data_IF_181805301601
#
_entry.id   IF_181805301601
#
_cell.length_a   1.000
_cell.length_b   1.000
_cell.length_c   1.000
_cell.angle_alpha   90.00
_cell.angle_beta   90.00
_cell.angle_gamma   90.00
#
_symmetry.space_group_name_H-M   'P 1'
#
loop_
_entity.id
_entity.type
_entity.pdbx_description
1 polymer ?
#
# COMPACT_ATOMS: atom_id res chain seq x y z
N UNK A 1 13.47 -9.18 17.57
CA UNK A 1 12.28 -8.19 16.27
C UNK A 1 11.77 -7.08 16.84
N UNK A 2 11.71 -5.91 16.64
CA UNK A 2 10.93 -4.89 16.91
C UNK A 2 9.92 -4.24 15.97
N UNK A 3 9.18 -3.56 16.11
CA UNK A 3 7.81 -3.45 15.52
C UNK A 3 7.25 -1.88 16.01
N UNK A 4 7.35 -1.22 14.45
CA UNK A 4 7.17 -0.14 15.05
C UNK A 4 6.04 0.52 14.08
N UNK A 5 5.38 1.35 14.15
CA UNK A 5 4.18 1.84 13.12
C UNK A 5 4.55 3.33 12.33
N UNK A 6 4.53 3.81 11.57
CA UNK A 6 5.15 4.94 10.78
C UNK A 6 3.75 5.87 11.10
N UNK A 7 4.38 6.88 12.20
CA UNK A 7 3.24 7.96 12.81
C UNK A 7 3.05 9.31 11.63
N UNK A 8 2.61 9.48 10.33
CA UNK A 8 2.34 10.37 9.93
C UNK A 8 0.99 10.83 10.05
N UNK A 9 0.44 12.13 9.04
CA UNK A 9 -0.43 12.96 9.49
C UNK A 9 -0.60 13.51 8.43
N UNK A 10 -0.70 13.25 6.87
CA UNK A 10 -0.48 13.38 5.68
C UNK A 10 -0.32 12.00 4.53
N UNK A 11 -1.45 12.06 3.72
CA UNK A 11 -1.07 11.17 2.43
C UNK A 11 0.20 11.32 1.63
N UNK A 12 0.16 12.67 1.59
CA UNK A 12 1.85 12.69 0.48
C UNK A 12 2.89 12.11 1.13
N UNK A 13 3.04 12.96 2.53
CA UNK A 13 4.34 12.66 3.11
C UNK A 13 4.60 10.99 2.79
N UNK A 14 3.12 10.33 3.48
CA UNK A 14 3.26 8.57 2.82
C UNK A 14 3.91 8.41 2.30
N UNK A 15 3.24 8.72 0.90
CA UNK A 15 4.18 8.02 -0.26
C UNK A 15 5.61 8.28 -0.40
N UNK A 16 6.01 9.53 0.19
CA UNK A 16 7.57 9.76 0.03
C UNK A 16 8.62 9.16 0.97
N UNK A 17 7.71 9.17 1.85
CA UNK A 17 8.67 8.13 2.89
C UNK A 17 8.38 6.72 2.27
N UNK A 18 7.24 5.99 1.69
CA UNK A 18 7.10 4.63 1.35
C UNK A 18 8.27 4.63 0.12
N UNK A 19 8.06 5.68 -0.62
CA UNK A 19 8.91 5.49 -1.75
C UNK A 19 10.53 5.38 -1.69
N UNK A 20 11.13 6.59 -0.89
CA UNK A 20 12.42 6.78 -0.25
C UNK A 20 12.60 5.17 0.43
N UNK A 21 12.33 4.81 1.41
CA UNK A 21 12.52 3.39 1.65
C UNK A 21 12.50 1.77 1.07
N UNK A 22 11.65 2.05 -0.16
CA UNK A 22 12.37 1.29 -1.65
C UNK A 22 13.27 1.62 -2.39
N UNK A 23 13.63 3.36 -2.33
CA UNK A 23 15.38 3.37 -2.95
C UNK A 23 16.01 2.95 -1.45
N UNK A 24 15.92 3.03 -0.17
CA UNK A 24 16.79 2.99 0.49
C UNK A 24 17.88 1.15 0.16
N UNK A 25 19.05 1.47 0.27
CA UNK A 25 19.78 -0.04 0.24
C UNK A 25 19.59 -0.82 1.44
N UNK A 26 19.46 0.10 2.37
CA UNK A 26 19.05 -1.12 3.90
C UNK A 26 18.14 -1.13 4.05
N UNK A 27 17.15 -0.91 3.31
CA UNK A 27 15.75 -1.74 3.16
C UNK A 27 16.06 -3.18 2.93
N UNK A 28 15.58 -4.22 3.52
CA UNK A 28 15.99 -5.55 2.79
C UNK A 28 14.65 -6.18 2.26
N UNK A 29 13.41 -5.66 2.31
CA UNK A 29 12.20 -5.74 1.59
C UNK A 29 11.02 -5.26 2.09
N UNK A 30 10.48 -5.09 1.10
CA UNK A 30 8.82 -4.40 1.59
C UNK A 30 7.60 -5.09 0.86
N UNK A 31 6.25 -5.34 1.57
CA UNK A 31 5.54 -6.16 1.59
C UNK A 31 4.43 -5.37 1.27
N UNK A 32 3.58 -4.89 0.37
CA UNK A 32 2.43 -4.22 0.02
C UNK A 32 1.05 -5.24 -0.06
N UNK A 33 -0.24 -4.43 0.44
CA UNK A 33 -1.53 -4.85 0.85
C UNK A 33 -2.18 -4.01 0.28
N UNK A 34 -3.74 -4.07 -0.17
CA UNK A 34 -4.66 -3.52 0.05
C UNK A 34 -5.50 -3.69 1.05
N UNK A 35 -6.15 -3.01 1.76
CA UNK A 35 -6.78 -2.93 2.80
C UNK A 35 -8.27 -3.59 2.79
N UNK A 36 -8.97 -4.43 3.57
CA UNK A 36 -10.49 -4.23 3.13
C UNK A 36 -11.22 -3.26 2.28
N UNK A 37 -11.87 -3.52 1.45
CA UNK A 37 -12.64 -2.76 0.58
C UNK A 37 -14.03 -2.29 1.41
N UNK A 38 -14.62 -1.03 0.71
CA UNK A 38 -15.85 -0.60 1.43
C UNK A 38 -16.79 -1.15 1.77
N UNK A 39 -17.83 -1.71 2.66
CA UNK A 39 -19.05 -2.03 2.59
C UNK A 39 -20.07 -1.12 1.92
N UNK A 40 -20.56 -1.72 0.56
CA UNK A 40 -21.18 -1.23 -0.57
C UNK A 40 -22.57 -0.86 0.07
N UNK A 41 -23.21 -1.22 1.14
CA UNK A 41 -24.44 -1.46 1.55
C UNK A 41 -24.79 -0.51 2.55
N UNK A 42 -23.18 -0.03 2.90
CA UNK A 42 -23.41 1.13 3.94
C UNK A 42 -23.48 2.84 3.21
N UNK A 43 -24.52 3.65 3.05
CA UNK A 43 -24.58 4.29 2.53
C UNK A 43 -23.46 5.49 2.94
N UNK A 44 -23.32 5.65 4.17
CA UNK A 44 -22.17 6.67 4.76
C UNK A 44 -20.84 6.20 4.13
N UNK A 45 -20.56 5.00 4.36
CA UNK A 45 -18.90 4.76 3.45
C UNK A 45 -19.83 4.91 1.87
N UNK A 46 -20.37 4.86 1.14
CA UNK A 46 -21.05 5.10 -0.33
C UNK A 46 -20.15 6.16 -0.93
N UNK A 47 -20.60 7.05 0.82
CA UNK A 47 -20.07 8.99 0.19
C UNK A 47 -18.50 9.39 0.75
N UNK A 48 -17.89 8.14 1.47
CA UNK A 48 -16.53 8.98 1.80
C UNK A 48 -15.57 7.67 1.65
N UNK A 49 -15.44 7.26 0.60
CA UNK A 49 -14.79 5.57 0.03
C UNK A 49 -13.57 6.26 -0.12
N UNK A 50 -12.25 5.96 0.89
CA UNK A 50 -11.21 6.16 0.08
C UNK A 50 -10.91 4.18 0.85
N UNK A 51 -10.94 3.46 0.96
CA UNK A 51 -11.17 2.05 1.00
C UNK A 51 -11.23 1.65 -0.42
N UNK A 52 -10.19 0.35 -1.24
CA UNK A 52 -8.97 0.27 -0.20
C UNK A 52 -8.11 1.01 -0.24
N UNK A 53 -7.27 1.30 1.07
CA UNK A 53 -6.22 2.08 1.17
C UNK A 53 -4.71 0.59 1.30
N UNK A 54 -3.69 0.91 0.64
CA UNK A 54 -2.69 0.56 0.52
C UNK A 54 -1.75 1.01 1.44
N UNK A 55 -1.98 -0.84 2.32
CA UNK A 55 -1.23 -1.30 3.66
C UNK A 55 0.58 -1.83 3.46
N UNK A 56 1.69 -0.88 3.94
CA UNK A 56 3.05 -1.78 3.39
C UNK A 56 3.45 -2.12 4.75
N UNK A 57 4.08 -3.20 4.76
CA UNK A 57 5.29 -3.80 5.75
C UNK A 57 7.03 -3.48 5.44
N UNK A 58 7.71 -2.55 6.05
CA UNK A 58 9.11 -2.55 5.51
C UNK A 58 9.64 -3.67 6.50
N UNK A 59 10.50 -4.14 5.75
CA UNK A 59 11.67 -4.88 6.74
C UNK A 59 13.02 -4.55 6.98
N UNK A 60 13.40 -4.03 7.81
CA UNK A 60 14.95 -3.90 7.99
C UNK A 60 16.07 -4.76 8.72
N UNK A 61 16.71 -5.08 8.47
CA UNK A 61 17.62 -6.04 9.22
C UNK A 61 18.85 -5.28 9.56
N UNK A 62 18.92 -5.35 10.91
CA UNK A 62 20.47 -4.27 11.58
C UNK A 62 21.56 -5.68 11.77
N UNK A 63 22.61 -5.38 10.59
CA UNK A 63 22.87 -7.02 11.21
C UNK A 63 23.73 -7.09 12.76
N UNK A 64 23.53 -8.52 13.23
CA UNK A 64 23.91 -9.04 14.14
C UNK A 64 23.28 -8.28 15.41
N UNK A 65 22.27 -7.29 15.28
CA UNK A 65 21.51 -7.18 16.29
C UNK A 65 19.85 -7.69 16.35
N UNK A 66 18.98 -7.00 14.72
CA UNK A 66 17.61 -7.49 14.99
C UNK A 66 17.06 -7.06 14.07
N UNK A 67 15.73 -7.42 13.49
CA UNK A 67 15.28 -7.27 12.24
C UNK A 67 14.51 -6.06 12.98
N UNK A 68 13.74 -5.16 12.48
CA UNK A 68 12.75 -3.54 13.01
C UNK A 68 11.74 -3.83 11.17
N UNK A 69 10.83 -4.14 11.94
CA UNK A 69 9.49 -4.05 10.93
C UNK A 69 8.48 -2.76 11.37
N UNK A 70 8.06 -1.95 9.91
CA UNK A 70 8.13 -0.83 10.29
C UNK A 70 6.61 -0.97 9.47
N UNK A 71 5.22 -0.78 10.29
CA UNK A 71 3.86 -0.49 9.69
C UNK A 71 3.81 0.76 9.08
N UNK A 72 2.76 0.75 7.87
CA UNK A 72 1.91 1.56 7.54
C UNK A 72 0.75 1.42 6.98
N UNK A 73 -0.02 1.91 7.80
CA UNK A 73 -1.59 1.84 7.85
C UNK A 73 -1.89 2.45 8.63
N UNK A 74 -2.13 4.02 8.59
CA UNK A 74 -2.47 5.03 9.30
C UNK A 74 -3.03 5.90 8.35
N UNK A 75 -2.96 6.48 7.81
CA UNK A 75 -2.94 7.34 6.46
C UNK A 75 -3.32 6.86 5.18
N UNK A 76 -3.16 6.34 4.18
CA UNK A 76 -2.87 5.82 2.74
C UNK A 76 -3.41 5.60 1.79
N UNK A 77 -2.57 5.99 0.74
CA UNK A 77 -3.21 6.01 -0.85
C UNK A 77 -4.31 4.78 -1.19
N UNK A 78 -5.18 5.65 -2.09
CA UNK A 78 -6.50 4.76 -2.62
C UNK A 78 -5.83 5.38 -3.90
N UNK A 79 -6.54 3.89 -4.78
CA UNK A 79 -6.91 3.93 -6.48
C UNK A 79 -8.27 4.22 -6.42
N UNK A 80 -9.01 3.61 -5.69
CA UNK A 80 -10.55 4.36 -5.60
C UNK A 80 -10.82 5.42 -5.76
N UNK A 81 -10.15 6.44 -5.88
CA UNK A 81 -10.35 7.87 -5.90
C UNK A 81 -9.25 8.33 -7.43
N UNK A 82 -9.85 8.48 -8.33
CA UNK A 82 -9.37 9.00 -9.77
C UNK A 82 -8.68 10.17 -9.41
N UNK A 83 -8.36 10.89 -8.80
CA UNK A 83 -7.90 12.03 -8.38
C UNK A 83 -6.05 11.44 -7.60
N UNK A 84 -6.59 10.60 -7.05
CA UNK A 84 -5.46 9.84 -5.93
C UNK A 84 -4.87 8.59 -6.75
N UNK A 85 -5.07 8.11 -8.04
CA UNK A 85 -4.36 7.29 -8.49
C UNK A 85 -3.06 7.74 -9.14
N UNK A 86 -2.98 8.56 -9.11
CA UNK A 86 -1.58 9.10 -9.72
C UNK A 86 -0.36 9.11 -8.74
N UNK A 87 -0.88 8.84 -7.65
CA UNK A 87 -0.17 8.55 -6.27
C UNK A 87 0.29 7.12 -6.52
N UNK A 88 -0.19 6.23 -6.44
CA UNK A 88 -0.71 4.77 -6.30
C UNK A 88 0.31 4.35 -7.80
N UNK A 89 0.14 5.02 -8.80
CA UNK A 89 0.93 4.52 -9.82
C UNK A 89 2.72 5.24 -9.37
N UNK A 90 2.80 6.30 -9.03
CA UNK A 90 4.19 6.33 -9.06
C UNK A 90 4.98 5.51 -7.39
N UNK A 91 4.21 5.19 -7.05
CA UNK A 91 4.49 3.84 -5.79
C UNK A 91 5.00 3.23 -6.41
N UNK A 92 3.99 2.26 -7.86
CA UNK A 92 4.41 1.13 -7.91
C UNK A 92 5.38 1.16 -9.32
N UNK A 93 5.36 2.56 -9.61
CA UNK A 93 6.53 2.74 -10.49
C UNK A 93 7.97 2.32 -10.08
N UNK A 94 8.05 3.18 -9.07
CA UNK A 94 9.56 2.88 -8.06
C UNK A 94 9.74 2.07 -7.26
N UNK A 95 8.46 0.69 -7.10
CA UNK A 95 8.04 -0.18 -6.31
C UNK A 95 8.69 -1.38 -7.39
N UNK A 96 8.21 -1.04 -8.57
CA UNK A 96 8.80 -2.22 -9.95
C UNK A 96 10.25 -2.20 -9.91
N UNK A 97 10.71 -0.68 -10.20
CA UNK A 97 12.24 -0.68 -10.34
C UNK A 97 13.13 -1.15 -9.36
N UNK A 98 12.62 -1.37 -8.16
CA UNK A 98 13.71 -1.74 -7.09
C UNK A 98 13.82 -3.20 -6.73
N UNK A 99 13.81 -4.32 -7.46
CA UNK A 99 13.64 -5.74 -7.18
C UNK A 99 13.06 -6.39 -5.83
N UNK A 100 12.66 -5.42 -4.78
CA UNK A 100 12.38 -6.36 -3.44
C UNK A 100 11.25 -5.50 -2.92
N UNK A 101 10.22 -5.64 -3.82
CA UNK A 101 8.85 -5.07 -3.37
C UNK A 101 8.11 -6.77 -3.43
N UNK A 102 7.39 -6.95 -2.88
CA UNK A 102 6.41 -7.68 -2.49
C UNK A 102 4.92 -6.96 -3.12
N UNK A 103 4.16 -8.35 -2.68
CA UNK A 103 2.52 -8.37 -2.25
C UNK A 103 1.72 -9.28 -2.03
N UNK A 104 0.72 -9.46 -1.32
CA UNK A 104 -0.18 -9.94 -0.85
C UNK A 104 -1.84 -10.26 -2.11
N UNK A 105 -1.84 -11.12 -1.99
CA UNK A 105 -2.79 -11.13 -2.92
C UNK A 105 -4.21 -11.47 -2.02
N UNK A 106 -4.28 -11.22 -0.47
CA UNK A 106 -5.24 -11.23 0.17
C UNK A 106 -5.14 -9.77 0.61
N UNK A 107 -6.69 -9.43 0.92
CA UNK A 107 -6.84 -8.23 1.32
C UNK A 107 -6.80 -8.06 2.89
N UNK A 108 -5.74 -7.15 3.69
CA UNK A 108 -5.31 -6.67 4.89
C UNK A 108 -6.97 -6.31 5.73
N UNK A 109 -6.72 -6.60 7.07
CA UNK A 109 -7.58 -5.80 7.95
C UNK A 109 -7.26 -4.91 8.45
N UNK A 110 -7.97 -3.92 8.48
CA UNK A 110 -7.86 -2.53 9.64
C UNK A 110 -6.98 -2.76 10.58
N UNK A 111 -5.57 -2.26 10.56
CA UNK A 111 -4.81 -2.65 11.67
C UNK A 111 -4.48 -1.46 12.14
N UNK A 112 -4.68 0.10 11.75
CA UNK A 112 -4.61 0.95 12.63
C UNK A 112 -5.07 1.20 13.96
N UNK A 113 -5.67 0.18 14.33
CA UNK A 113 -6.17 -0.12 15.86
C UNK A 113 -5.36 -0.66 16.78
N UNK A 114 -4.51 -1.78 16.23
CA UNK A 114 -4.07 -2.75 16.74
C UNK A 114 -2.74 -2.09 17.18
N UNK A 115 -2.11 -3.09 18.32
CA UNK A 115 -0.90 -2.20 18.28
C UNK A 115 0.47 -2.94 17.45
N UNK A 116 1.48 -2.39 17.09
CA UNK A 116 1.97 -2.52 16.21
C UNK A 116 2.45 -3.73 15.74
N UNK A 117 3.23 -5.09 17.28
CA UNK A 117 3.41 -6.11 17.04
C UNK A 117 1.89 -6.86 16.43
N UNK A 118 1.02 -6.33 17.19
CA UNK A 118 -0.41 -7.25 16.73
C UNK A 118 -0.58 -6.65 14.64
N UNK A 119 -1.01 -5.65 14.34
CA UNK A 119 -0.81 -5.56 12.98
C UNK A 119 0.77 -6.28 12.31
N UNK A 120 1.55 -6.03 12.25
CA UNK A 120 2.66 -7.18 11.90
C UNK A 120 2.57 -8.59 12.12
N UNK A 121 2.06 -9.09 12.91
CA UNK A 121 1.88 -10.60 13.28
C UNK A 121 0.67 -10.64 12.21
N UNK A 122 -0.42 -9.83 12.36
CA UNK A 122 -1.77 -9.84 11.21
C UNK A 122 -1.28 -10.04 9.60
N UNK A 123 -0.31 -8.90 9.30
CA UNK A 123 -0.08 -8.90 8.08
C UNK A 123 0.80 -10.38 7.35
N UNK A 124 1.92 -10.32 8.56
CA UNK A 124 3.03 -11.66 7.65
C UNK A 124 2.08 -12.95 7.98
N UNK A 125 1.43 -13.36 8.51
CA UNK A 125 0.70 -14.21 7.96
C UNK A 125 -1.16 -14.16 7.27
N UNK A 126 -0.91 -13.18 6.39
CA UNK A 126 -2.30 -12.94 5.47
C UNK A 126 -2.08 -14.32 4.70
N UNK A 127 -1.31 -14.38 4.00
CA UNK A 127 -1.17 -15.41 3.18
C UNK A 127 0.39 -15.49 2.08
N UNK A 128 -0.09 -15.96 1.19
CA UNK A 128 1.15 -16.27 -0.02
C UNK A 128 1.47 -14.74 -0.25
N UNK A 129 3.14 -14.43 -0.18
CA UNK A 129 3.39 -13.22 -0.81
C UNK A 129 4.15 -13.37 -1.62
N UNK A 130 3.73 -12.40 -2.98
CA UNK A 130 4.79 -12.65 -4.39
C UNK A 130 5.08 -11.76 -4.36
N UNK A 131 6.30 -11.73 -5.71
CA UNK A 131 6.88 -10.54 -6.08
C UNK A 131 6.13 -9.68 -7.15
N UNK A 132 6.29 -8.18 -6.88
CA UNK A 132 5.82 -7.33 -7.68
C UNK A 132 7.02 -6.69 -8.57
N UNK A 133 6.07 -7.42 -10.17
CA UNK A 133 6.81 -7.23 -11.27
C UNK A 133 6.02 -6.40 -12.16
N UNK A 134 6.66 -6.29 -13.07
CA UNK A 134 5.80 -5.50 -14.24
C UNK A 134 4.08 -6.48 -14.73
N UNK A 135 4.46 -7.91 -14.81
CA UNK A 135 3.32 -8.89 -15.07
C UNK A 135 2.66 -8.93 -13.82
N UNK A 136 2.79 -9.10 -12.19
CA UNK A 136 2.14 -8.76 -11.63
C UNK A 136 1.38 -7.77 -11.04
N UNK A 137 1.61 -6.42 -11.46
CA UNK A 137 1.63 -5.40 -10.99
C UNK A 137 -0.06 -5.26 -11.54
N UNK A 138 -0.88 -5.45 -12.24
CA UNK A 138 -2.27 -5.21 -13.16
C UNK A 138 -3.18 -6.23 -11.54
N UNK A 139 -2.20 -7.44 -11.02
CA UNK A 139 -2.92 -8.42 -10.12
C UNK A 139 -2.95 -7.32 -9.08
N UNK A 140 -1.99 -7.32 -8.53
CA UNK A 140 -2.18 -6.16 -7.17
C UNK A 140 -2.75 -5.05 -7.15
N UNK A 141 -2.96 -3.93 -8.18
CA UNK A 141 -3.71 -3.11 -8.56
C UNK A 141 -5.33 -3.53 -8.28
N UNK A 142 -5.88 -4.89 -8.73
CA UNK A 142 -7.13 -4.73 -8.66
C UNK A 142 -7.65 -4.87 -7.54
N UNK A 143 -6.96 -5.13 -6.81
CA UNK A 143 -7.19 -5.12 -5.43
C UNK A 143 -7.63 -4.08 -4.73
N UNK A 144 -7.05 -2.90 -5.24
CA UNK A 144 -6.99 -1.89 -4.39
C UNK A 144 -8.30 -0.74 -5.75
N UNK A 145 -8.38 -1.10 -6.72
CA UNK A 145 -9.54 -0.28 -7.50
C UNK A 145 -10.30 -1.88 -8.45
N UNK A 146 -11.58 -0.87 -8.34
CA UNK A 146 -12.08 -1.41 -9.54
C UNK A 146 -12.25 -1.22 -11.18
N UNK A 147 -11.59 -0.14 -11.15
CA UNK A 147 -11.08 0.46 -12.87
C UNK A 147 -9.68 -0.44 -12.45
N UNK A 148 -9.45 -0.90 -14.15
CA UNK A 148 -7.86 -0.61 -14.49
C UNK A 148 -6.95 0.66 -14.52
N UNK A 149 -5.71 0.70 -14.65
CA UNK A 149 -4.67 2.10 -14.71
C UNK A 149 -5.39 2.27 -15.81
N UNK A 150 -5.54 2.00 -16.82
CA UNK A 150 -5.54 2.54 -18.16
C UNK A 150 -6.93 3.44 -18.03
N UNK A 151 -8.23 3.08 -17.41
CA UNK A 151 -9.71 3.36 -17.33
C UNK A 151 -9.46 4.70 -16.42
N UNK A 152 -8.21 4.42 -15.40
CA UNK A 152 -8.30 5.61 -14.96
C UNK A 152 -7.37 6.65 -15.37
N UNK A 153 -6.74 6.59 -16.44
CA UNK A 153 -5.85 7.02 -17.25
C UNK A 153 -6.99 8.24 -18.10
N UNK A 154 -7.82 7.78 -18.31
CA UNK A 154 -9.01 8.44 -19.61
C UNK A 154 -9.47 9.27 -18.60
N UNK A 155 -10.02 8.59 -17.43
CA UNK A 155 -11.14 9.48 -17.09
C UNK A 155 -10.48 10.92 -16.23
N UNK A 156 -9.14 10.54 -15.67
CA UNK A 156 -8.10 11.94 -15.36
C UNK A 156 -8.41 12.56 -16.47
N UNK A 157 -8.03 12.53 -17.89
CA UNK A 157 -7.15 13.53 -19.02
C UNK A 157 -8.68 13.91 -19.44
N UNK A 158 -9.55 13.36 -19.47
CA UNK A 158 -10.73 13.82 -19.46
C UNK A 158 -11.41 15.08 -18.47
N UNK A 159 -11.21 14.92 -17.30
CA UNK A 159 -11.58 16.14 -16.80
C UNK A 159 -10.59 17.24 -16.75
N UNK A 160 -9.28 16.91 -16.78
CA UNK A 160 -8.25 18.13 -16.87
C UNK A 160 -8.54 19.10 -18.26
N UNK A 161 -9.28 18.51 -19.33
CA UNK A 161 -9.77 19.35 -20.56
C UNK A 161 -11.32 19.95 -20.19
N UNK A 162 -12.17 19.97 -18.96
CA UNK A 162 -13.03 20.26 -18.67
C UNK A 162 -13.23 21.98 -17.68
#
# INVERSE_FOLDING_TARGET
>A
MVSLRYATKSTSDNVWALCDLIRDNKCDEIILFASVGNDLDDEEARWDNNLPLVVALAKYIIPHVDSVLVVFDGVFLTAARPPRYGEVRNLLDVAIASDKIYYSGQRAPLTSEMTPDQAVSTLINLGSIQPLTVESRAEYFSLLSNFTEDELVEMYSTQEMR
#
